data_IF_154181096814
#
_entry.id   IF_154181096814
#
_cell.length_a   1.000
_cell.length_b   1.000
_cell.length_c   1.000
_cell.angle_alpha   90.00
_cell.angle_beta   90.00
_cell.angle_gamma   90.00
#
_symmetry.space_group_name_H-M   'P 1'
#
loop_
_entity.id
_entity.type
_entity.pdbx_description
1 polymer ?
#
# COMPACT_ATOMS: atom_id res chain seq x y z
N UNK A 1 5.39 67.94 10.05
CA UNK A 1 4.79 66.91 10.46
C UNK A 1 4.84 66.32 11.86
N UNK A 2 4.26 66.30 12.89
CA UNK A 2 4.37 66.10 14.46
C UNK A 2 5.22 65.23 14.76
N UNK A 3 6.39 65.06 15.64
CA UNK A 3 6.95 63.62 16.00
C UNK A 3 5.70 62.64 16.71
N UNK A 4 4.85 62.74 17.12
CA UNK A 4 3.49 61.99 17.59
C UNK A 4 3.10 61.04 16.65
N UNK A 5 2.88 61.65 15.35
CA UNK A 5 2.52 60.84 14.19
C UNK A 5 3.52 59.83 13.56
N UNK A 6 4.28 60.17 13.53
CA UNK A 6 5.81 59.25 13.24
C UNK A 6 5.91 57.99 13.99
N UNK A 7 5.24 58.07 15.46
CA UNK A 7 5.27 56.75 15.94
C UNK A 7 4.19 55.96 15.87
N UNK A 8 3.04 56.57 15.56
CA UNK A 8 1.58 55.83 15.22
C UNK A 8 2.18 54.97 13.78
N UNK A 9 2.49 55.94 12.66
CA UNK A 9 3.03 55.15 11.69
C UNK A 9 3.99 53.69 11.63
N UNK A 10 4.96 54.11 12.77
CA UNK A 10 5.88 53.00 13.16
C UNK A 10 5.77 51.95 13.90
N UNK A 11 4.11 51.87 14.44
CA UNK A 11 3.68 50.93 15.44
C UNK A 11 2.76 49.79 14.40
N UNK A 12 2.06 50.92 13.48
CA UNK A 12 0.76 49.91 13.02
C UNK A 12 1.97 49.78 11.43
N UNK A 13 3.16 49.65 11.18
CA UNK A 13 3.54 48.89 10.03
C UNK A 13 4.51 47.61 10.59
N UNK A 14 5.35 47.85 11.92
CA UNK A 14 5.09 46.83 12.72
C UNK A 14 4.41 45.77 12.56
N UNK A 15 2.75 46.14 13.27
CA UNK A 15 2.18 45.28 13.58
C UNK A 15 1.85 44.27 12.18
N UNK A 16 1.69 45.14 11.23
CA UNK A 16 1.38 45.08 9.76
C UNK A 16 2.57 43.49 9.67
N UNK A 17 3.67 44.01 9.70
CA UNK A 17 5.04 43.09 9.24
C UNK A 17 4.77 42.15 10.09
N UNK A 18 4.45 41.75 11.31
CA UNK A 18 4.14 40.97 12.63
C UNK A 18 3.12 40.18 11.60
N UNK A 19 2.22 40.14 11.66
CA UNK A 19 0.71 39.49 10.66
C UNK A 19 1.62 38.98 9.56
N UNK A 20 2.08 40.27 8.58
CA UNK A 20 2.27 39.43 7.12
C UNK A 20 4.07 38.05 7.61
N UNK A 21 4.33 38.36 7.93
CA UNK A 21 5.24 37.14 8.52
C UNK A 21 4.62 35.89 9.20
N UNK A 22 3.46 36.25 10.40
CA UNK A 22 2.69 34.81 10.28
C UNK A 22 2.30 34.70 9.10
N UNK A 23 1.78 35.32 8.47
CA UNK A 23 0.93 35.01 7.01
C UNK A 23 1.82 33.97 6.62
N UNK A 24 2.99 34.16 6.02
CA UNK A 24 4.21 33.91 5.29
C UNK A 24 4.58 32.48 5.91
N UNK A 25 4.63 32.07 7.22
CA UNK A 25 4.81 30.85 7.79
C UNK A 25 3.30 30.19 7.58
N UNK A 26 2.13 30.54 7.55
CA UNK A 26 0.91 30.12 6.90
C UNK A 26 0.53 29.62 5.26
N UNK A 27 1.66 30.08 4.57
CA UNK A 27 1.49 30.09 2.77
C UNK A 27 1.56 28.86 2.10
N UNK A 28 2.35 28.06 3.15
CA UNK A 28 2.89 27.07 2.32
C UNK A 28 1.30 25.59 2.76
N UNK A 29 0.51 25.97 2.90
CA UNK A 29 -1.01 25.27 3.14
C UNK A 29 -1.88 25.88 2.42
N UNK A 30 -1.74 26.51 1.13
CA UNK A 30 -2.71 27.00 -0.06
C UNK A 30 -3.79 27.95 0.32
N UNK A 31 -3.77 28.48 1.79
CA UNK A 31 -4.47 29.45 2.26
C UNK A 31 -5.00 31.12 1.55
N UNK A 32 -5.28 31.58 0.94
CA UNK A 32 -5.86 33.24 0.87
C UNK A 32 -6.26 33.61 1.74
N UNK A 33 -5.86 34.45 2.61
CA UNK A 33 -6.07 35.24 3.78
C UNK A 33 -6.34 36.38 3.25
N UNK A 34 -7.71 37.19 3.08
CA UNK A 34 -8.24 38.75 3.30
C UNK A 34 -8.31 39.45 4.06
N UNK A 35 -7.48 40.03 4.88
CA UNK A 35 -7.96 41.24 5.88
C UNK A 35 -8.96 42.47 5.48
N UNK A 36 -10.10 42.67 6.18
CA UNK A 36 -10.85 43.68 5.87
C UNK A 36 -10.71 44.88 7.32
N UNK A 37 -9.90 45.82 7.14
CA UNK A 37 -9.95 46.43 8.55
C UNK A 37 -11.04 47.27 8.10
N UNK A 38 -12.29 48.27 9.03
CA UNK A 38 -12.78 48.78 8.95
C UNK A 38 -12.69 49.58 10.44
N UNK A 39 -11.78 50.34 10.31
CA UNK A 39 -12.20 51.70 11.01
C UNK A 39 -13.24 52.77 11.03
N UNK A 40 -13.18 52.92 12.52
CA UNK A 40 -14.31 53.89 13.28
C UNK A 40 -13.58 54.38 14.23
N UNK A 41 -13.02 55.61 13.90
CA UNK A 41 -12.97 56.49 15.25
C UNK A 41 -12.53 56.17 16.62
N UNK A 42 -11.86 57.34 17.11
CA UNK A 42 -11.15 57.05 18.56
C UNK A 42 -11.77 57.06 19.62
N UNK A 43 -12.63 55.85 20.02
CA UNK A 43 -12.91 55.52 21.13
C UNK A 43 -13.92 53.99 20.75
N UNK A 44 -13.80 52.75 19.96
CA UNK A 44 -14.31 51.69 20.29
C UNK A 44 -13.24 50.89 19.86
N UNK A 45 -13.24 49.43 20.67
CA UNK A 45 -12.23 48.52 20.16
C UNK A 45 -12.47 47.82 19.17
N UNK A 46 -11.19 47.61 18.28
CA UNK A 46 -11.37 47.30 16.97
C UNK A 46 -11.93 45.35 17.13
N UNK A 47 -12.84 45.34 16.70
CA UNK A 47 -13.07 43.82 15.86
C UNK A 47 -12.59 43.79 15.00
N UNK A 48 -11.24 42.82 15.14
CA UNK A 48 -10.57 42.30 13.60
C UNK A 48 -11.37 40.85 12.94
N UNK A 49 -11.93 41.06 11.89
CA UNK A 49 -12.63 39.88 11.23
C UNK A 49 -11.54 39.23 10.49
N UNK A 50 -11.12 37.94 10.83
CA UNK A 50 -10.36 37.08 9.92
C UNK A 50 -10.92 36.05 9.24
N UNK A 51 -11.63 35.94 7.72
CA UNK A 51 -11.78 35.50 7.15
C UNK A 51 -10.90 34.27 6.36
N UNK A 52 -10.80 33.08 6.59
CA UNK A 52 -9.67 32.23 5.69
C UNK A 52 -10.75 31.52 5.01
N UNK A 53 -10.28 31.90 3.42
CA UNK A 53 -11.31 30.38 2.56
C UNK A 53 -10.39 29.36 2.23
N UNK A 54 -10.55 28.61 2.21
CA UNK A 54 -10.64 27.45 1.77
C UNK A 54 -10.78 26.83 0.20
N UNK A 55 -9.84 26.47 -0.27
CA UNK A 55 -10.68 26.03 -1.67
C UNK A 55 -11.86 25.12 -1.92
N UNK A 56 -12.58 24.69 -0.39
CA UNK A 56 -13.62 23.70 -0.37
C UNK A 56 -14.98 24.03 0.69
N UNK A 57 -13.88 24.64 1.59
CA UNK A 57 -15.35 25.48 2.43
C UNK A 57 -14.71 26.14 3.21
N UNK A 58 -15.62 27.68 3.43
CA UNK A 58 -15.55 28.55 3.84
C UNK A 58 -15.78 28.95 5.30
N UNK A 59 -14.47 29.09 6.09
CA UNK A 59 -14.73 28.72 7.75
C UNK A 59 -14.46 30.47 7.87
N UNK A 60 -15.59 30.83 8.39
CA UNK A 60 -16.35 32.35 9.48
C UNK A 60 -15.42 32.11 10.40
N UNK A 61 -13.95 32.70 11.07
CA UNK A 61 -14.15 32.65 12.61
C UNK A 61 -14.36 34.22 13.20
N UNK A 62 -15.78 33.99 13.30
CA UNK A 62 -16.59 35.12 14.14
C UNK A 62 -16.00 35.72 15.95
N UNK A 63 -14.97 36.30 16.17
CA UNK A 63 -14.84 37.05 17.64
C UNK A 63 -13.49 36.21 17.70
N UNK A 64 -12.70 37.20 16.95
CA UNK A 64 -11.23 36.94 17.72
C UNK A 64 -10.90 38.90 18.34
N UNK A 65 -10.82 38.24 19.90
CA UNK A 65 -10.18 39.39 20.73
C UNK A 65 -8.75 39.30 21.14
N UNK A 66 -8.33 40.76 20.72
CA UNK A 66 -6.67 40.89 20.59
C UNK A 66 -6.97 41.69 22.41
N UNK A 67 -6.22 41.12 23.34
CA UNK A 67 -6.04 41.35 24.58
C UNK A 67 -4.49 41.69 24.64
N UNK A 68 -4.01 42.98 24.72
CA UNK A 68 -2.24 43.42 24.66
C UNK A 68 -1.56 42.73 24.52
N UNK A 69 -1.88 41.24 24.77
CA UNK A 69 -0.31 40.03 24.47
C UNK A 69 -0.68 38.52 23.99
N UNK A 70 -1.80 38.45 23.98
CA UNK A 70 -2.69 36.65 23.76
C UNK A 70 -3.68 36.83 22.91
N UNK A 71 -3.70 36.49 21.20
CA UNK A 71 -4.71 35.96 20.55
C UNK A 71 -4.97 34.57 21.04
N UNK A 72 -6.24 34.49 20.98
CA UNK A 72 -7.36 33.46 21.60
C UNK A 72 -7.83 33.39 20.31
N UNK A 73 -7.95 32.26 19.54
CA UNK A 73 -8.35 31.79 18.17
C UNK A 73 -9.23 31.31 19.04
N UNK A 74 -10.79 31.06 19.00
CA UNK A 74 -11.11 29.97 19.34
C UNK A 74 -11.77 29.16 17.98
N UNK A 75 -10.89 27.78 18.24
CA UNK A 75 -11.33 27.41 16.82
C UNK A 75 -12.70 26.57 16.76
N UNK A 76 -13.69 26.65 16.63
CA UNK A 76 -15.07 25.94 16.34
C UNK A 76 -14.01 24.45 15.04
N UNK A 77 -14.51 23.98 16.40
CA UNK A 77 -13.88 22.53 15.24
C UNK A 77 -14.55 21.86 14.19
N UNK A 78 -14.36 22.64 13.02
CA UNK A 78 -14.51 22.04 11.49
C UNK A 78 -12.99 21.60 11.34
N UNK A 79 -13.02 20.65 11.07
CA UNK A 79 -11.92 19.53 10.23
C UNK A 79 -10.80 19.25 10.97
N UNK A 80 -11.29 18.49 12.10
CA UNK A 80 -10.28 17.26 12.72
C UNK A 80 -9.89 16.46 11.07
N UNK A 81 -9.09 16.25 10.86
CA UNK A 81 -8.61 15.25 9.95
C UNK A 81 -9.44 14.21 9.76
N UNK A 82 -10.04 13.79 8.99
CA UNK A 82 -10.49 12.58 9.16
C UNK A 82 -9.50 11.45 8.79
N UNK A 83 -8.71 10.48 9.64
CA UNK A 83 -7.69 9.48 9.71
C UNK A 83 -8.93 8.12 8.83
N UNK A 84 -7.85 7.08 8.67
CA UNK A 84 -8.63 5.91 8.33
C UNK A 84 -8.33 5.05 9.68
N UNK A 85 -9.78 4.61 10.41
CA UNK A 85 -9.90 3.68 11.07
C UNK A 85 -10.17 2.00 11.04
N UNK A 86 -9.04 1.98 11.33
CA UNK A 86 -9.72 -0.08 10.72
C UNK A 86 -10.55 -0.25 12.50
N UNK A 87 -11.83 0.05 12.32
CA UNK A 87 -12.94 -0.20 13.28
C UNK A 87 -13.84 -1.74 12.60
N UNK A 88 -14.12 -2.18 11.74
CA UNK A 88 -14.47 -2.88 11.37
C UNK A 88 -13.32 -4.29 11.44
N UNK A 89 -14.81 -5.43 11.75
CA UNK A 89 -14.42 -6.87 11.31
C UNK A 89 -13.90 -7.18 9.71
N UNK A 90 -13.60 -8.17 9.50
CA UNK A 90 -13.15 -8.90 8.34
C UNK A 90 -15.16 -9.55 7.61
N UNK A 91 -15.44 -9.11 6.62
CA UNK A 91 -16.98 -10.20 6.18
C UNK A 91 -16.18 -11.46 6.34
N UNK A 92 -17.01 -11.89 6.35
CA UNK A 92 -17.31 -13.86 5.94
C UNK A 92 -17.36 -13.73 4.16
N UNK A 93 -16.61 -14.83 3.75
CA UNK A 93 -16.90 -14.87 2.34
C UNK A 93 -17.16 -16.15 2.14
N UNK A 94 -18.19 -16.39 0.74
CA UNK A 94 -18.69 -17.91 0.42
C UNK A 94 -18.17 -17.87 -0.80
N UNK A 95 -17.74 -17.03 -1.35
CA UNK A 95 -17.08 -17.20 -2.94
C UNK A 95 -16.38 -15.87 -3.40
N UNK A 96 -15.40 -15.99 -4.41
CA UNK A 96 -14.98 -14.78 -5.04
C UNK A 96 -15.19 -14.17 -6.51
N UNK A 97 -15.23 -13.08 -6.30
CA UNK A 97 -16.34 -12.33 -7.65
C UNK A 97 -15.68 -11.31 -8.25
N UNK A 98 -14.99 -11.50 -9.71
CA UNK A 98 -14.20 -10.41 -10.47
C UNK A 98 -14.81 -9.25 -10.32
N UNK A 99 -14.12 -8.29 -9.76
CA UNK A 99 -14.39 -6.83 -9.95
C UNK A 99 -13.54 -6.48 -11.08
N UNK A 100 -12.16 -6.54 -11.25
CA UNK A 100 -11.41 -6.01 -12.31
C UNK A 100 -11.11 -6.79 -13.08
N UNK A 101 -10.72 -6.99 -14.58
CA UNK A 101 -9.40 -7.65 -15.53
C UNK A 101 -9.20 -6.70 -16.53
N UNK A 102 -8.12 -6.44 -16.60
CA UNK A 102 -7.17 -5.30 -17.73
C UNK A 102 -6.76 -5.94 -18.80
N UNK A 103 -6.98 -7.25 -18.85
CA UNK A 103 -6.40 -8.18 -20.24
C UNK A 103 -5.38 -6.78 -20.98
N UNK A 104 -4.33 -6.77 -20.41
CA UNK A 104 -3.39 -6.05 -21.18
C UNK A 104 -2.41 -6.64 -21.92
N UNK A 105 -2.36 -7.62 -21.49
CA UNK A 105 -1.13 -8.39 -22.42
C UNK A 105 -2.11 -8.81 -24.30
N UNK A 106 -3.36 -8.76 -24.08
CA UNK A 106 -4.34 -9.34 -24.95
C UNK A 106 -4.39 -8.07 -26.46
N UNK A 107 -4.76 -6.86 -25.60
CA UNK A 107 -4.06 -5.88 -26.66
C UNK A 107 -3.15 -5.36 -26.66
N UNK A 108 -1.92 -5.45 -26.55
CA UNK A 108 -0.34 -4.92 -26.67
C UNK A 108 0.43 -4.69 -27.65
N UNK A 109 -0.23 -5.88 -28.41
CA UNK A 109 0.19 -4.96 -29.76
C UNK A 109 -1.12 -3.90 -30.73
N UNK A 110 -1.81 -4.02 -29.93
CA UNK A 110 -2.60 -2.84 -31.27
C UNK A 110 -2.22 -1.18 -29.81
N UNK A 111 -1.76 -1.08 -28.81
CA UNK A 111 -1.77 -0.02 -27.95
C UNK A 111 -0.45 -0.17 -27.71
N UNK A 112 -0.39 1.46 -27.13
CA UNK A 112 0.90 1.51 -26.83
C UNK A 112 1.43 1.09 -24.89
N UNK A 113 0.89 -0.36 -24.60
CA UNK A 113 0.43 -0.88 -23.66
C UNK A 113 1.85 -0.68 -22.68
N UNK A 114 2.10 -0.07 -21.51
CA UNK A 114 3.24 0.05 -20.81
C UNK A 114 3.84 -1.46 -20.01
N UNK A 115 4.91 -1.75 -20.51
CA UNK A 115 5.28 -3.11 -19.91
C UNK A 115 5.45 -2.88 -18.43
N UNK A 116 4.83 -3.96 -17.84
CA UNK A 116 4.91 -3.79 -16.20
C UNK A 116 4.81 -5.46 -15.52
N UNK A 117 5.86 -5.34 -14.21
CA UNK A 117 5.32 -6.44 -13.44
C UNK A 117 5.50 -5.83 -11.68
N UNK A 118 4.48 -6.49 -11.12
CA UNK A 118 4.78 -6.72 -9.79
C UNK A 118 3.20 -5.50 -9.53
N UNK A 119 1.98 -5.80 -10.31
CA UNK A 119 0.97 -5.01 -9.74
C UNK A 119 0.20 -5.26 -8.74
N UNK A 120 -0.29 -4.58 -8.03
CA UNK A 120 -1.10 -4.24 -6.97
C UNK A 120 -2.16 -3.77 -7.35
N UNK A 121 -3.31 -3.66 -6.07
CA UNK A 121 -4.56 -2.66 -6.25
C UNK A 121 -4.27 -2.09 -4.43
N UNK A 122 -4.65 -1.04 -4.83
CA UNK A 122 -4.69 0.27 -3.45
C UNK A 122 -5.74 0.70 -3.40
N UNK A 123 -6.62 1.05 -2.61
CA UNK A 123 -8.46 1.99 -2.64
C UNK A 123 -7.50 3.50 -1.99
N UNK A 124 -8.56 4.29 -2.06
CA UNK A 124 -8.36 5.65 -1.40
C UNK A 124 -10.33 6.53 -1.17
N UNK A 125 -10.03 7.62 -0.59
CA UNK A 125 -11.66 7.49 -0.92
C UNK A 125 -12.15 7.95 -2.12
N UNK A 126 -11.55 8.01 -3.34
CA UNK A 126 -11.92 8.34 -4.59
C UNK A 126 -11.83 7.12 -5.33
N UNK A 127 -11.35 6.05 -4.73
CA UNK A 127 -11.87 4.33 -5.53
C UNK A 127 -10.44 3.66 -5.59
N UNK A 128 -10.59 2.43 -5.90
CA UNK A 128 -9.20 1.87 -6.32
C UNK A 128 -8.52 1.82 -7.62
N UNK A 129 -7.31 1.79 -7.47
CA UNK A 129 -6.31 1.66 -8.81
C UNK A 129 -5.53 0.91 -8.64
N UNK A 130 -5.31 0.31 -9.94
CA UNK A 130 -3.71 -0.46 -10.23
C UNK A 130 -2.91 0.02 -10.16
N UNK A 131 -1.46 0.05 -9.38
CA UNK A 131 -0.12 0.38 -8.96
C UNK A 131 0.69 -0.85 -9.77
N UNK A 132 1.70 -0.53 -10.56
CA UNK A 132 2.34 -1.02 -11.27
C UNK A 132 3.94 -0.77 -11.17
N UNK A 133 5.03 -1.69 -11.87
CA UNK A 133 5.91 -1.31 -11.79
C UNK A 133 6.57 -1.39 -13.31
N UNK A 134 6.60 -0.44 -13.71
CA UNK A 134 7.02 0.05 -15.30
C UNK A 134 8.37 -0.26 -15.46
N UNK A 135 8.73 -0.52 -16.98
CA UNK A 135 10.11 -1.24 -17.27
C UNK A 135 10.90 -0.03 -18.34
N UNK A 136 10.18 1.07 -18.15
CA UNK A 136 10.71 2.17 -18.88
C UNK A 136 10.42 1.87 -20.52
N UNK A 137 9.85 1.17 -21.01
CA UNK A 137 9.41 0.79 -22.40
C UNK A 137 7.64 0.44 -22.54
N UNK A 138 7.43 0.48 -23.64
CA UNK A 138 6.04 -0.09 -24.24
C UNK A 138 6.01 -1.72 -25.12
N UNK A 139 5.16 -2.15 -24.73
CA UNK A 139 5.31 -3.88 -25.82
C UNK A 139 5.70 -3.28 -27.45
N UNK A 140 5.20 -2.50 -27.92
CA UNK A 140 5.14 -2.16 -29.46
C UNK A 140 6.64 -1.47 -29.34
N UNK A 141 7.27 -0.70 -28.32
CA UNK A 141 8.71 -0.48 -28.82
C UNK A 141 9.93 -1.69 -28.26
N UNK A 142 10.45 -2.19 -29.37
CA UNK A 142 11.60 -3.66 -29.25
C UNK A 142 13.10 -2.95 -29.42
N UNK A 143 12.55 -1.98 -28.39
CA UNK A 143 14.54 -0.92 -28.16
C UNK A 143 14.95 -0.98 -26.60
N UNK A 144 14.03 -2.18 -25.76
CA UNK A 144 14.84 -2.43 -24.32
C UNK A 144 14.78 -3.72 -24.25
N UNK A 145 16.55 -3.53 -23.91
CA UNK A 145 17.15 -4.27 -23.44
C UNK A 145 17.18 -4.71 -21.52
N UNK A 146 16.08 -4.04 -20.89
CA UNK A 146 15.73 -3.88 -19.58
C UNK A 146 14.35 -4.59 -19.20
N UNK A 147 13.93 -5.39 -20.35
CA UNK A 147 12.48 -6.00 -19.51
C UNK A 147 13.04 -7.61 -18.56
N UNK A 148 13.91 -8.15 -19.07
CA UNK A 148 14.38 -9.33 -18.61
C UNK A 148 14.88 -9.34 -16.61
N UNK A 149 15.46 -8.22 -16.64
CA UNK A 149 15.95 -7.48 -15.29
C UNK A 149 15.11 -7.24 -14.41
N UNK A 150 14.60 -7.51 -13.12
CA UNK A 150 13.68 -7.29 -11.91
C UNK A 150 14.37 -5.95 -11.25
N UNK A 151 15.83 -5.78 -11.34
CA UNK A 151 16.41 -4.44 -10.45
C UNK A 151 16.90 -3.76 -11.82
N UNK A 152 16.42 -2.74 -12.36
CA UNK A 152 17.11 -1.49 -13.37
C UNK A 152 16.94 -0.14 -12.65
N UNK A 153 17.82 0.77 -13.46
CA UNK A 153 17.21 2.47 -13.32
C UNK A 153 16.30 2.44 -13.97
N UNK A 154 15.42 1.83 -14.47
CA UNK A 154 14.71 2.35 -15.51
C UNK A 154 13.22 2.03 -14.78
N UNK A 155 12.97 1.44 -13.94
CA UNK A 155 11.86 1.16 -13.80
C UNK A 155 11.43 2.23 -12.53
N UNK A 156 10.11 2.07 -12.15
CA UNK A 156 8.88 3.50 -12.26
C UNK A 156 7.89 2.97 -11.30
N UNK A 157 6.97 2.93 -10.25
CA UNK A 157 5.93 3.25 -9.91
C UNK A 157 4.88 3.75 -10.83
N UNK A 158 3.93 3.48 -11.32
CA UNK A 158 2.83 4.17 -12.18
C UNK A 158 1.33 3.96 -11.85
N UNK A 159 0.56 4.49 -11.70
CA UNK A 159 -1.23 4.22 -10.96
C UNK A 159 -1.85 4.54 -12.34
N UNK A 160 -2.64 3.16 -12.40
CA UNK A 160 -3.50 3.33 -13.53
C UNK A 160 -5.63 3.04 -13.16
N UNK A 161 -6.40 3.33 -13.86
CA UNK A 161 -7.30 3.01 -13.18
C UNK A 161 -7.78 1.38 -13.11
N UNK A 162 -7.90 1.12 -12.12
CA UNK A 162 -7.98 -0.65 -12.09
C UNK A 162 -9.40 -0.80 -13.51
N UNK A 163 -8.78 -2.26 -13.99
CA UNK A 163 -9.68 -2.70 -15.01
C UNK A 163 -9.09 -2.15 -16.34
N UNK A 164 -8.25 -1.27 -16.15
CA UNK A 164 -7.93 -0.87 -17.70
C UNK A 164 -5.88 -1.32 -18.00
N UNK A 165 -6.04 -1.78 -19.39
CA UNK A 165 -4.38 -1.68 -19.41
C UNK A 165 -3.67 -0.31 -19.32
N UNK A 166 -2.59 -0.52 -18.95
CA UNK A 166 -1.74 1.29 -18.68
C UNK A 166 -0.59 1.08 -19.52
N UNK A 167 -1.38 2.56 -19.93
CA UNK A 167 -1.09 3.04 -21.32
C UNK A 167 0.17 4.64 -21.00
N UNK A 168 0.59 5.04 -21.80
CA UNK A 168 1.42 6.21 -21.80
C UNK A 168 0.67 7.29 -21.31
N UNK A 169 -0.86 7.53 -22.07
CA UNK A 169 -1.69 8.52 -21.64
C UNK A 169 -2.83 8.21 -20.64
N UNK A 170 -2.89 7.22 -19.98
CA UNK A 170 -3.78 6.93 -18.81
C UNK A 170 -3.08 6.60 -17.34
N UNK A 171 -1.48 6.76 -17.32
CA UNK A 171 -0.80 6.15 -16.40
C UNK A 171 -0.08 7.29 -15.80
N UNK A 172 -0.49 7.49 -14.25
CA UNK A 172 0.34 8.34 -13.47
C UNK A 172 1.63 7.96 -13.14
N UNK A 173 2.98 8.21 -12.95
CA UNK A 173 3.85 8.29 -12.54
C UNK A 173 3.93 8.79 -11.14
N UNK A 174 4.72 7.82 -10.45
CA UNK A 174 4.52 8.48 -9.04
C UNK A 174 5.79 8.29 -8.61
N UNK A 175 6.58 7.36 -8.56
CA UNK A 175 8.39 7.31 -8.03
C UNK A 175 9.16 6.08 -8.82
N UNK A 176 10.29 7.00 -9.20
CA UNK A 176 11.70 5.97 -9.59
C UNK A 176 11.68 5.10 -8.38
N UNK A 177 11.53 3.73 -8.80
CA UNK A 177 12.12 2.57 -8.00
C UNK A 177 11.88 1.11 -9.00
N UNK A 178 12.49 -0.23 -8.64
CA UNK A 178 12.30 -1.42 -8.93
C UNK A 178 11.49 -2.70 -7.43
N UNK A 179 10.89 -1.53 -6.53
CA UNK A 179 10.13 -2.54 -5.31
C UNK A 179 9.41 -1.23 -4.64
N UNK A 180 8.45 -1.37 -4.69
CA UNK A 180 7.19 -0.67 -3.84
C UNK A 180 6.38 -1.17 -3.30
N UNK A 181 5.52 -0.01 -2.38
CA UNK A 181 4.12 0.13 -1.49
C UNK A 181 3.78 1.26 -1.80
N UNK A 182 2.25 1.24 -1.52
CA UNK A 182 1.46 2.70 -1.37
C UNK A 182 -0.09 2.36 -0.63
N UNK A 183 -0.32 3.01 -0.10
CA UNK A 183 -1.06 3.00 0.82
C UNK A 183 -2.02 4.60 1.08
N UNK A 184 -2.83 4.66 1.38
CA UNK A 184 -3.81 5.99 2.27
C UNK A 184 -4.23 6.34 3.48
N UNK A 185 -4.42 6.83 4.38
CA UNK A 185 -4.43 6.90 5.69
C UNK A 185 -5.69 7.50 5.77
N UNK A 186 -6.37 7.98 4.74
CA UNK A 186 -7.69 8.76 4.86
C UNK A 186 -7.69 10.61 4.45
N UNK A 187 -6.13 10.53 4.53
CA UNK A 187 -6.03 12.27 4.41
C UNK A 187 -5.00 12.11 2.80
N UNK A 188 -4.18 11.26 3.58
CA UNK A 188 -3.05 11.30 2.17
C UNK A 188 -2.65 10.45 1.65
N UNK A 189 -1.92 10.38 0.53
CA UNK A 189 -1.62 8.77 0.07
C UNK A 189 0.23 8.74 0.42
N UNK A 190 0.71 7.87 1.47
CA UNK A 190 1.89 7.37 1.68
C UNK A 190 1.84 6.36 0.08
N UNK A 191 3.71 6.96 -0.65
CA UNK A 191 4.15 5.99 -1.43
C UNK A 191 6.05 5.79 -1.52
N UNK A 192 6.19 4.47 -1.27
CA UNK A 192 7.39 4.16 -1.44
C UNK A 192 7.90 3.49 -2.28
N UNK A 193 9.23 3.95 -2.72
CA UNK A 193 9.88 3.40 -3.72
C UNK A 193 11.65 3.02 -4.00
N UNK A 194 11.65 2.01 -3.85
CA UNK A 194 12.93 1.52 -3.54
C UNK A 194 14.04 1.69 -4.67
N UNK A 195 15.23 1.93 -4.99
CA UNK A 195 16.16 2.80 -6.17
C UNK A 195 17.46 1.98 -5.56
N UNK A 196 18.30 1.69 -6.87
CA UNK A 196 19.83 2.05 -6.28
C UNK A 196 20.15 0.19 -7.05
N UNK A 197 21.49 -0.05 -6.22
CA UNK A 197 22.19 -0.93 -6.66
C UNK A 197 21.93 -1.94 -5.10
N UNK A 198 22.16 -3.29 -5.74
CA UNK A 198 22.39 -4.03 -4.04
C UNK A 198 22.49 -3.83 -2.69
N UNK A 199 24.12 -3.18 -2.77
CA UNK A 199 24.54 -3.05 -1.64
C UNK A 199 24.36 -1.35 -1.44
N UNK A 200 23.46 -0.67 -2.63
CA UNK A 200 23.09 0.62 -1.94
C UNK A 200 22.19 1.46 -2.43
N UNK A 201 21.05 0.47 -2.06
CA UNK A 201 19.28 0.15 -1.90
C UNK A 201 18.86 1.88 -1.24
N UNK A 202 18.05 2.39 -1.96
CA UNK A 202 17.34 3.40 -0.93
C UNK A 202 16.11 3.60 -1.50
N UNK A 203 15.33 3.42 0.03
CA UNK A 203 13.53 3.73 0.04
C UNK A 203 13.65 5.02 -0.01
N UNK A 204 12.86 5.61 -0.86
CA UNK A 204 12.22 6.99 -0.73
C UNK A 204 10.42 6.81 -0.63
N UNK A 205 10.77 7.90 0.04
CA UNK A 205 8.76 8.26 1.21
C UNK A 205 8.41 9.14 0.36
N UNK A 206 7.19 9.13 -0.32
CA UNK A 206 6.67 10.12 -0.36
C UNK A 206 4.97 9.73 0.21
N UNK A 207 4.80 11.51 0.55
CA UNK A 207 3.32 11.79 1.28
C UNK A 207 2.74 12.94 0.26
N UNK A 208 1.64 12.88 -0.22
CA UNK A 208 1.09 13.30 -1.22
C UNK A 208 1.91 13.97 -2.71
N UNK A 209 2.97 13.19 -3.09
CA UNK A 209 4.04 13.63 -3.96
C UNK A 209 4.60 14.09 -3.38
N UNK A 210 4.94 14.56 -1.93
CA UNK A 210 6.11 15.29 -1.73
C UNK A 210 6.88 14.29 -0.77
N UNK A 211 8.54 14.20 -1.37
CA UNK A 211 9.57 13.85 -0.72
C UNK A 211 9.09 13.90 0.96
N UNK A 212 8.84 13.14 1.40
CA UNK A 212 9.09 13.38 3.38
C UNK A 212 10.65 12.46 4.12
N UNK A 213 11.11 11.45 3.32
CA UNK A 213 12.14 10.89 3.59
C UNK A 213 12.89 10.03 3.11
N UNK A 214 13.94 9.55 3.68
CA UNK A 214 14.40 8.34 2.66
C UNK A 214 15.62 7.46 3.43
N UNK A 215 15.30 6.00 3.29
CA UNK A 215 15.76 5.05 4.22
C UNK A 215 17.03 4.81 3.01
N UNK A 216 18.13 4.44 3.98
CA UNK A 216 19.03 3.58 3.42
C UNK A 216 18.58 2.03 3.70
N UNK A 217 19.60 1.49 2.87
CA UNK A 217 20.50 -0.21 3.19
C UNK A 217 20.77 -0.30 4.69
N UNK A 218 20.37 -1.47 5.03
CA UNK A 218 21.10 -2.07 6.74
C UNK A 218 21.74 -2.98 6.65
N UNK A 219 21.35 -4.23 5.75
CA UNK A 219 22.05 -5.36 5.58
C UNK A 219 23.07 -5.24 4.11
N UNK A 220 22.49 -4.22 3.78
CA UNK A 220 23.46 -3.95 1.86
C UNK A 220 23.61 -4.91 1.11
N UNK A 221 22.02 -5.67 1.10
CA UNK A 221 21.82 -6.61 0.33
C UNK A 221 20.02 -6.37 -0.12
N UNK A 222 20.09 -5.87 -1.09
CA UNK A 222 18.49 -5.95 -2.04
C UNK A 222 17.48 -5.34 -0.64
N UNK A 223 17.68 -4.20 -0.49
CA UNK A 223 16.73 -3.75 0.62
C UNK A 223 15.16 -3.32 -0.28
N UNK A 224 14.01 -3.86 0.24
CA UNK A 224 13.31 -4.54 -0.81
C UNK A 224 12.13 -4.03 0.15
N UNK A 225 10.43 -4.13 -0.54
CA UNK A 225 9.01 -3.71 0.67
C UNK A 225 8.11 -4.38 -0.15
N UNK A 226 6.77 -4.60 -0.24
CA UNK A 226 5.66 -5.59 -0.07
C UNK A 226 5.25 -6.00 -1.44
N UNK A 227 5.39 -4.74 -2.15
CA UNK A 227 4.95 -5.54 -3.58
C UNK A 227 3.38 -5.33 -3.43
N UNK A 228 2.81 -4.40 -2.54
CA UNK A 228 1.49 -4.60 -2.48
C UNK A 228 1.20 -3.50 -1.35
N UNK A 229 -0.33 -3.67 -1.04
CA UNK A 229 -0.73 -2.12 -0.54
C UNK A 229 -0.32 -2.58 0.68
N UNK A 230 0.27 -0.72 1.53
CA UNK A 230 0.47 -0.96 2.93
C UNK A 230 -0.97 -0.41 3.62
N UNK A 231 -1.21 -0.65 5.10
CA UNK A 231 -2.00 -0.45 5.84
C UNK A 231 -1.69 0.69 6.66
N UNK A 232 -2.82 1.44 7.00
CA UNK A 232 -2.67 2.64 7.84
C UNK A 232 -4.12 2.66 8.65
N UNK A 233 -4.06 2.97 10.27
CA UNK A 233 -4.74 3.49 11.21
C UNK A 233 -4.67 4.15 11.80
N UNK A 234 -5.21 5.49 12.19
CA UNK A 234 -5.34 6.71 12.83
C UNK A 234 -4.19 7.31 12.32
N UNK A 235 -3.89 7.74 11.05
CA UNK A 235 -3.30 8.26 10.58
C UNK A 235 -1.81 7.64 10.47
N UNK A 236 -1.40 6.17 11.18
CA UNK A 236 -0.25 5.90 11.31
C UNK A 236 -0.27 4.40 10.02
N UNK A 237 0.69 4.40 9.47
CA UNK A 237 1.09 3.52 8.49
C UNK A 237 2.03 2.40 9.09
N UNK A 238 1.70 1.05 8.94
CA UNK A 238 2.32 -0.07 8.69
C UNK A 238 2.82 -0.62 7.76
N UNK A 239 4.44 -0.69 7.40
CA UNK A 239 5.07 -1.42 6.53
C UNK A 239 6.18 -2.40 6.69
N UNK A 240 6.10 -3.28 6.42
CA UNK A 240 7.37 -4.98 5.63
C UNK A 240 8.22 -4.27 5.32
N UNK A 241 9.18 -3.99 5.51
CA UNK A 241 10.66 -4.02 4.18
C UNK A 241 11.73 -4.54 5.27
N UNK A 242 12.34 -5.52 4.23
CA UNK A 242 13.32 -6.55 4.76
C UNK A 242 14.87 -6.33 3.32
N UNK A 243 16.15 -6.48 3.66
CA UNK A 243 17.09 -6.03 3.90
C UNK A 243 17.95 -7.62 4.00
N UNK A 244 19.03 -8.13 3.06
CA UNK A 244 19.44 -9.53 3.23
C UNK A 244 19.49 -10.76 2.47
N UNK A 245 20.13 -11.57 2.23
CA UNK A 245 19.90 -12.65 1.14
C UNK A 245 18.57 -13.00 1.19
N UNK A 246 18.02 -13.82 0.21
CA UNK A 246 17.33 -14.70 -0.55
C UNK A 246 17.26 -15.57 -0.20
N UNK A 247 18.65 -16.35 -0.22
CA UNK A 247 18.84 -17.65 0.37
C UNK A 247 19.51 -17.94 2.04
N UNK A 248 19.13 -16.87 2.45
CA UNK A 248 19.55 -17.58 3.68
C UNK A 248 19.00 -16.09 5.29
N UNK A 249 19.08 -15.98 6.36
CA UNK A 249 18.20 -15.13 7.18
C UNK A 249 18.29 -14.03 6.76
N UNK A 250 17.11 -13.18 6.26
CA UNK A 250 17.19 -11.91 6.18
C UNK A 250 16.91 -10.82 6.98
N UNK A 251 16.96 -9.60 7.27
CA UNK A 251 17.08 -8.53 7.96
C UNK A 251 15.39 -7.52 7.60
N UNK A 252 14.65 -7.93 8.18
CA UNK A 252 13.23 -7.90 8.39
C UNK A 252 12.44 -6.83 9.51
N UNK A 253 12.28 -5.87 8.92
CA UNK A 253 11.60 -4.45 10.07
C UNK A 253 10.21 -4.50 9.79
N UNK A 254 9.64 -3.93 10.69
CA UNK A 254 8.36 -3.27 10.83
C UNK A 254 8.34 -2.02 11.23
N UNK A 255 8.20 -1.23 9.94
CA UNK A 255 8.22 0.28 9.71
C UNK A 255 7.15 0.93 10.07
N UNK A 256 6.68 2.02 10.88
CA UNK A 256 5.73 2.70 11.13
C UNK A 256 6.06 4.34 10.56
N UNK A 257 4.59 4.62 9.99
CA UNK A 257 4.98 6.08 9.44
C UNK A 257 3.57 7.07 10.17
N UNK A 258 4.27 8.34 9.86
CA UNK A 258 2.70 9.07 10.22
C UNK A 258 3.11 10.34 8.83
N UNK A 259 2.33 10.61 8.09
CA UNK A 259 2.66 11.58 6.95
C UNK A 259 3.96 11.23 6.43
N UNK A 260 4.44 9.95 6.13
CA UNK A 260 5.20 9.36 5.57
C UNK A 260 6.76 9.98 6.26
N UNK A 261 7.18 10.45 7.54
CA UNK A 261 7.78 10.21 8.75
C UNK A 261 7.94 9.30 9.42
N UNK A 262 9.42 8.88 9.04
CA UNK A 262 9.15 7.33 10.03
C UNK A 262 9.20 7.78 11.87
N UNK A 263 8.19 6.74 12.31
CA UNK A 263 7.97 7.23 14.00
C UNK A 263 8.88 6.61 15.31
N UNK A 264 8.29 4.92 14.23
CA UNK A 264 8.80 3.87 14.87
C UNK A 264 9.35 3.25 14.13
N UNK A 265 9.97 1.88 14.16
CA UNK A 265 11.13 0.85 13.16
C UNK A 265 11.45 -0.01 14.64
N UNK A 266 10.83 -1.41 14.21
CA UNK A 266 11.08 -2.59 14.58
C UNK A 266 12.06 -3.75 14.07
N UNK A 267 12.74 -4.09 14.70
CA UNK A 267 13.00 -5.73 14.04
C UNK A 267 11.94 -6.97 14.15
N UNK A 268 12.00 -7.42 13.31
CA UNK A 268 10.95 -8.65 13.09
C UNK A 268 11.29 -9.32 14.62
N UNK A 269 10.19 -9.22 15.54
CA UNK A 269 9.49 -10.29 16.26
C UNK A 269 9.14 -11.88 16.01
N UNK A 270 9.40 -12.50 17.14
CA UNK A 270 8.76 -14.05 16.91
C UNK A 270 9.61 -15.23 16.07
N UNK A 271 8.52 -15.88 15.85
CA UNK A 271 9.26 -17.55 15.15
C UNK A 271 9.60 -16.97 13.93
N UNK A 272 8.88 -16.62 12.77
CA UNK A 272 9.19 -16.61 11.63
C UNK A 272 10.87 -15.83 11.39
N UNK A 273 11.75 -16.52 10.56
CA UNK A 273 13.02 -16.57 9.90
C UNK A 273 13.46 -15.85 8.67
N UNK A 274 12.59 -15.93 7.89
CA UNK A 274 13.04 -14.86 6.47
C UNK A 274 11.14 -14.77 6.12
N UNK A 275 11.34 -13.28 6.08
CA UNK A 275 10.09 -12.66 5.06
C UNK A 275 10.11 -11.69 4.00
N UNK A 276 9.85 -11.88 3.25
CA UNK A 276 9.12 -10.36 2.37
C UNK A 276 8.18 -10.64 1.61
N UNK A 277 8.21 -9.55 0.53
CA UNK A 277 7.05 -9.33 -0.11
C UNK A 277 5.54 -9.87 0.49
N UNK A 278 5.06 -9.52 1.95
CA UNK A 278 3.88 -9.03 2.91
C UNK A 278 2.90 -8.77 1.65
N UNK A 279 1.94 -9.61 1.65
CA UNK A 279 0.60 -8.78 1.62
C UNK A 279 -0.23 -8.54 3.10
N UNK A 280 -0.42 -7.48 3.09
CA UNK A 280 -1.18 -7.18 4.41
C UNK A 280 -2.60 -6.54 4.37
N UNK A 281 -3.29 -6.58 4.93
CA UNK A 281 -4.72 -5.89 5.39
C UNK A 281 -5.05 -5.47 6.81
N UNK A 282 -5.82 -4.39 7.18
CA UNK A 282 -6.77 -4.39 8.29
C UNK A 282 -7.52 -4.36 8.75
N UNK A 283 -7.39 -4.71 9.22
CA UNK A 283 -9.07 -5.18 10.75
C UNK A 283 -8.88 -4.97 11.93
N UNK A 284 -10.12 -4.54 12.73
CA UNK A 284 -10.07 -4.72 14.34
C UNK A 284 -9.16 -4.15 14.76
N UNK A 285 -8.39 -2.82 14.37
CA UNK A 285 -7.33 -1.97 14.82
C UNK A 285 -5.69 -2.74 15.01
N UNK A 286 -5.82 -4.15 13.61
CA UNK A 286 -4.75 -4.73 13.54
C UNK A 286 -4.74 -4.68 12.29
N UNK A 287 -3.13 -5.09 12.03
CA UNK A 287 -3.19 -5.41 10.43
C UNK A 287 -2.08 -6.63 10.20
N UNK A 288 -2.93 -7.20 9.46
CA UNK A 288 -2.32 -8.76 9.37
C UNK A 288 -1.44 -9.07 7.98
N UNK A 289 -0.35 -9.33 8.12
CA UNK A 289 0.46 -9.75 6.64
C UNK A 289 0.52 -11.05 6.73
N UNK A 290 0.16 -11.76 5.85
CA UNK A 290 0.77 -12.86 5.01
C UNK A 290 2.07 -13.13 4.08
N UNK A 291 3.19 -13.53 4.25
CA UNK A 291 3.91 -12.76 3.51
C UNK A 291 5.21 -14.36 2.75
N UNK A 292 6.15 -14.02 1.96
CA UNK A 292 6.70 -15.17 1.07
C UNK A 292 8.09 -15.44 2.54
N UNK A 293 8.20 -16.61 2.22
CA UNK A 293 9.50 -17.57 2.83
C UNK A 293 10.46 -17.50 1.63
N UNK A 294 11.55 -17.19 0.73
CA UNK A 294 12.83 -17.80 0.12
C UNK A 294 13.71 -18.26 0.20
N UNK A 295 13.35 -19.06 1.28
CA UNK A 295 14.67 -19.55 1.95
C UNK A 295 14.35 -20.58 2.14
N UNK A 296 13.56 -20.95 3.39
CA UNK A 296 13.07 -22.51 4.13
C UNK A 296 11.61 -23.06 3.79
N UNK A 297 10.71 -22.14 3.81
CA UNK A 297 8.81 -22.61 4.19
C UNK A 297 8.33 -22.64 2.67
N UNK A 298 8.01 -23.36 2.82
CA UNK A 298 6.56 -24.00 1.75
C UNK A 298 5.57 -23.55 2.54
N UNK A 299 5.00 -23.33 3.68
CA UNK A 299 3.98 -22.67 4.54
C UNK A 299 4.14 -20.87 4.53
N UNK A 300 3.40 -19.90 4.67
CA UNK A 300 3.86 -18.74 4.58
C UNK A 300 3.73 -18.31 6.21
N UNK A 301 5.06 -17.22 6.24
CA UNK A 301 4.77 -16.68 7.27
C UNK A 301 4.20 -15.66 7.67
N UNK A 302 3.88 -15.15 8.79
CA UNK A 302 2.62 -14.30 8.88
C UNK A 302 2.98 -13.50 9.82
N UNK A 303 3.01 -11.52 9.69
CA UNK A 303 2.79 -11.12 10.87
C UNK A 303 2.06 -10.27 11.48
N UNK A 304 1.20 -10.55 12.54
CA UNK A 304 0.37 -9.33 13.08
C UNK A 304 0.88 -8.52 13.96
N UNK A 305 -0.01 -7.02 13.91
CA UNK A 305 0.20 -6.06 14.04
C UNK A 305 -1.11 -5.18 15.15
N UNK A 306 -0.24 -4.92 15.95
CA UNK A 306 -1.23 -4.12 17.01
C UNK A 306 -1.29 -2.68 16.76
N UNK A 307 -2.25 -2.03 16.24
CA UNK A 307 -2.18 -0.88 15.21
C UNK A 307 -2.03 0.51 16.59
N UNK A 308 -2.25 0.30 17.50
CA UNK A 308 -2.33 1.16 18.89
C UNK A 308 -1.71 0.99 19.77
N UNK A 309 -0.34 -0.11 19.73
CA UNK A 309 0.70 -0.45 20.69
C UNK A 309 1.86 0.01 19.69
N UNK A 310 1.40 -0.31 18.71
CA UNK A 310 2.67 -0.70 17.43
C UNK A 310 3.67 -1.84 17.41
N UNK A 311 2.98 -2.61 18.63
CA UNK A 311 3.73 -4.06 18.48
C UNK A 311 3.14 -5.01 17.35
N UNK A 312 4.16 -6.01 17.11
CA UNK A 312 4.02 -6.84 16.34
C UNK A 312 4.45 -8.39 16.82
N UNK A 313 4.04 -9.39 15.93
CA UNK A 313 4.65 -10.71 16.44
C UNK A 313 4.47 -11.29 14.85
N UNK A 314 5.76 -12.68 14.81
CA UNK A 314 6.09 -13.58 13.81
C UNK A 314 5.63 -14.56 14.18
N UNK A 315 4.89 -15.37 13.37
CA UNK A 315 4.75 -17.35 12.96
C UNK A 315 4.21 -17.44 11.89
N UNK A 316 4.26 -18.67 11.80
CA UNK A 316 3.77 -19.08 10.44
C UNK A 316 2.09 -19.30 10.17
N UNK A 317 1.76 -19.73 8.89
CA UNK A 317 0.32 -20.26 8.84
C UNK A 317 0.10 -21.75 9.33
N UNK A 318 -0.64 -21.94 9.97
CA UNK A 318 -0.44 -23.22 11.11
C UNK A 318 -0.69 -24.31 10.04
N UNK A 319 -1.62 -24.47 9.33
CA UNK A 319 -1.64 -25.61 8.50
C UNK A 319 -0.85 -26.41 7.65
N UNK A 320 -1.05 -28.08 7.25
CA UNK A 320 -0.59 -28.52 6.43
C UNK A 320 -0.77 -28.56 4.87
N UNK A 321 -1.69 -27.52 4.96
CA UNK A 321 -1.94 -27.40 3.51
C UNK A 321 -0.74 -25.86 2.73
N UNK A 322 0.07 -26.72 2.10
CA UNK A 322 0.86 -25.79 1.55
C UNK A 322 0.48 -24.99 0.96
N UNK A 323 0.86 -23.51 0.76
CA UNK A 323 0.35 -22.34 0.00
C UNK A 323 1.23 -21.27 -1.04
N UNK A 324 2.79 -21.66 -1.03
CA UNK A 324 3.70 -21.29 -1.37
C UNK A 324 4.31 -22.44 -2.65
N UNK A 325 4.99 -22.05 -3.69
CA UNK A 325 5.14 -22.46 -4.68
C UNK A 325 6.93 -23.30 -4.59
N UNK A 326 7.43 -24.59 -5.00
CA UNK A 326 8.28 -25.13 -4.55
C UNK A 326 7.94 -25.91 -3.47
N UNK A 327 6.26 -26.65 -3.14
CA UNK A 327 5.93 -27.06 -2.08
C UNK A 327 5.77 -28.31 -2.71
N UNK A 328 6.11 -29.29 -1.47
CA UNK A 328 6.31 -30.83 -1.41
C UNK A 328 4.70 -30.91 -1.19
N UNK A 329 3.94 -32.08 -1.32
CA UNK A 329 2.64 -32.67 -0.93
C UNK A 329 2.19 -31.88 -0.08
N UNK A 330 1.25 -31.50 0.86
CA UNK A 330 0.46 -31.42 1.18
C UNK A 330 0.65 -32.30 2.48
N UNK A 331 0.62 -31.87 3.79
CA UNK A 331 1.14 -32.45 4.95
C UNK A 331 -0.20 -32.50 5.79
N UNK A 332 -0.03 -34.07 6.77
CA UNK A 332 -1.12 -34.37 7.85
C UNK A 332 -1.03 -33.40 8.89
N UNK A 333 0.10 -32.92 8.88
CA UNK A 333 -0.43 -31.72 10.14
C UNK A 333 0.76 -30.08 9.85
N UNK A 334 0.92 -29.24 9.95
CA UNK A 334 1.27 -27.85 9.99
C UNK A 334 2.26 -27.98 11.16
N UNK A 335 2.78 -26.72 11.26
CA UNK A 335 3.54 -26.08 12.46
C UNK A 335 3.53 -24.45 12.39
N UNK A 336 3.02 -23.64 13.62
CA UNK A 336 2.68 -22.71 13.37
C UNK A 336 3.92 -21.65 13.79
N UNK A 337 5.07 -22.21 14.45
CA UNK A 337 6.45 -21.96 14.85
C UNK A 337 7.68 -22.02 14.19
N UNK A 338 7.11 -23.05 13.16
CA UNK A 338 8.55 -23.19 11.88
C UNK A 338 7.85 -23.81 10.79
N UNK A 339 9.11 -22.78 9.76
CA UNK A 339 9.12 -23.16 8.23
C UNK A 339 9.10 -24.88 8.06
N UNK A 340 8.23 -25.08 6.82
CA UNK A 340 7.56 -26.31 6.49
C UNK A 340 8.42 -26.25 5.21
N UNK A 341 9.85 -27.10 5.16
CA UNK A 341 10.70 -27.14 4.43
C UNK A 341 10.01 -27.60 2.77
N UNK A 342 10.53 -26.79 2.27
CA UNK A 342 9.95 -27.04 0.63
C UNK A 342 11.03 -27.52 0.11
N UNK A 343 10.80 -27.20 -1.65
CA UNK A 343 12.30 -28.27 -2.11
C UNK A 343 13.47 -27.62 -2.59
N UNK A 344 14.47 -27.77 -1.96
CA UNK A 344 15.91 -26.59 -1.98
C UNK A 344 16.58 -26.05 -3.17
N UNK A 345 16.55 -24.91 -2.88
CA UNK A 345 17.14 -24.44 -3.76
C UNK A 345 15.70 -23.57 -4.86
N UNK A 346 14.54 -23.86 -4.52
CA UNK A 346 13.33 -23.54 -5.08
C UNK A 346 13.14 -21.83 -4.52
N UNK A 347 12.67 -20.69 -5.60
CA UNK A 347 12.07 -19.41 -5.11
C UNK A 347 10.38 -20.02 -5.17
N UNK A 348 9.97 -19.08 -3.88
CA UNK A 348 8.75 -18.86 -3.68
C UNK A 348 8.11 -18.12 -4.47
N UNK A 349 6.61 -17.45 -3.96
CA UNK A 349 5.79 -16.52 -5.10
C UNK A 349 5.81 -15.46 -4.15
N UNK A 350 5.09 -14.10 -3.93
CA UNK A 350 4.47 -13.19 -3.13
C UNK A 350 2.85 -14.00 -3.30
N UNK A 351 2.36 -14.35 -2.16
CA UNK A 351 0.71 -14.95 -2.18
C UNK A 351 0.37 -13.71 -0.76
N UNK A 352 -0.91 -14.36 -0.39
CA UNK A 352 -1.48 -13.63 0.01
C UNK A 352 -2.33 -15.15 0.89
N UNK A 353 -3.53 -14.62 2.41
CA UNK A 353 -4.73 -15.02 2.92
C UNK A 353 -5.21 -14.38 3.83
N UNK A 354 -6.90 -14.59 3.83
CA UNK A 354 -7.36 -13.58 4.93
C UNK A 354 -7.44 -14.75 6.20
N UNK A 355 -7.08 -14.26 7.36
CA UNK A 355 -7.05 -15.23 8.39
C UNK A 355 -8.14 -14.80 9.55
N UNK A 356 -9.59 -15.17 9.09
CA UNK A 356 -10.70 -14.83 9.80
C UNK A 356 -11.66 -16.35 10.31
N UNK A 357 -10.32 -17.04 11.10
CA UNK A 357 -11.03 -18.29 12.09
C UNK A 357 -11.80 -18.95 11.02
N UNK A 358 -12.79 -19.38 11.35
CA UNK A 358 -13.60 -20.72 10.44
C UNK A 358 -13.60 -20.54 8.99
N UNK A 359 -13.91 -19.02 8.28
CA UNK A 359 -13.54 -18.56 7.24
C UNK A 359 -12.41 -17.88 6.80
N UNK A 360 -11.28 -18.71 6.86
CA UNK A 360 -10.08 -18.15 6.48
C UNK A 360 -10.17 -18.84 5.50
N UNK A 361 -9.40 -17.94 4.36
CA UNK A 361 -9.16 -18.59 2.82
C UNK A 361 -7.60 -18.21 2.84
N UNK A 362 -6.95 -18.97 2.11
CA UNK A 362 -5.55 -18.76 1.21
C UNK A 362 -5.63 -19.14 0.08
N UNK A 363 -4.72 -18.26 -0.89
CA UNK A 363 -4.30 -18.30 -2.18
C UNK A 363 -3.12 -19.33 -2.51
N UNK A 364 -2.91 -19.78 -3.62
CA UNK A 364 -2.17 -20.66 -4.35
C UNK A 364 -1.81 -20.44 -5.27
N UNK A 365 -1.08 -20.65 -6.09
CA UNK A 365 -0.90 -21.74 -7.74
C UNK A 365 -1.35 -22.69 -7.65
N UNK A 366 -1.97 -23.16 -8.36
CA UNK A 366 -2.49 -24.78 -8.64
C UNK A 366 -0.96 -25.78 -8.79
N UNK A 367 -0.39 -25.05 -9.32
CA UNK A 367 1.32 -25.77 -10.07
C UNK A 367 1.73 -25.69 -8.56
N UNK A 368 1.94 -26.82 -7.69
CA UNK A 368 3.19 -26.99 -6.94
C UNK A 368 4.62 -26.44 -7.10
N UNK A 369 4.91 -26.42 -8.40
CA UNK A 369 6.30 -26.30 -8.85
C UNK A 369 6.73 -24.63 -9.84
N UNK A 370 5.58 -24.17 -10.39
CA UNK A 370 5.51 -23.17 -11.04
C UNK A 370 4.49 -22.08 -11.21
N UNK A 371 4.84 -21.09 -11.48
CA UNK A 371 3.19 -19.44 -11.25
C UNK A 371 2.44 -20.19 -12.27
N UNK A 372 1.95 -21.38 -12.38
CA UNK A 372 0.61 -21.26 -13.38
C UNK A 372 -0.45 -21.96 -12.39
N UNK A 373 -1.88 -21.05 -13.16
CA UNK A 373 -2.85 -21.56 -12.39
C UNK A 373 -2.86 -20.60 -11.27
N UNK A 374 -4.26 -20.47 -10.43
CA UNK A 374 -4.92 -20.08 -9.14
C UNK A 374 -6.10 -20.40 -8.88
N UNK A 375 -5.88 -21.09 -7.53
CA UNK A 375 -6.80 -21.06 -6.40
C UNK A 375 -7.00 -20.78 -5.54
N UNK A 376 -8.48 -20.42 -4.75
CA UNK A 376 -8.86 -19.68 -3.36
C UNK A 376 -9.27 -21.51 -2.47
N UNK A 377 -8.54 -21.42 -1.49
CA UNK A 377 -8.87 -22.33 -0.51
C UNK A 377 -9.58 -22.24 0.86
N UNK A 378 -10.58 -22.62 0.89
CA UNK A 378 -11.49 -22.20 2.18
C UNK A 378 -10.30 -23.35 3.12
N UNK A 379 -9.94 -22.66 4.53
CA UNK A 379 -9.43 -23.92 5.17
C UNK A 379 -9.54 -23.57 6.49
N UNK A 380 -10.78 -24.14 7.13
CA UNK A 380 -10.94 -23.21 8.62
C UNK A 380 -9.67 -23.24 9.73
N UNK A 381 -9.71 -22.02 10.42
CA UNK A 381 -8.89 -22.05 11.64
C UNK A 381 -7.38 -22.20 11.02
N UNK A 382 -7.11 -22.01 9.82
CA UNK A 382 -5.90 -22.41 9.33
C UNK A 382 -4.78 -21.75 10.09
N UNK A 383 -4.77 -20.34 10.19
CA UNK A 383 -3.98 -19.66 11.26
C UNK A 383 -3.68 -20.12 12.47
N UNK A 384 -4.48 -21.16 12.94
CA UNK A 384 -4.39 -21.41 14.26
C UNK A 384 -4.37 -23.32 14.77
N UNK A 385 -4.87 -23.99 13.75
CA UNK A 385 -5.06 -25.43 13.90
C UNK A 385 -4.00 -25.48 12.94
N UNK A 386 -3.03 -26.35 13.37
CA UNK A 386 -2.10 -27.02 12.34
C UNK A 386 -3.19 -28.59 11.96
N UNK A 387 -3.98 -28.90 12.32
CA UNK A 387 -4.88 -30.13 11.55
C UNK A 387 -5.71 -29.94 10.41
N UNK A 388 -6.21 -28.48 10.59
CA UNK A 388 -7.03 -27.88 9.48
C UNK A 388 -6.92 -28.15 8.01
N UNK A 389 -8.28 -28.61 7.72
CA UNK A 389 -8.35 -28.80 6.17
C UNK A 389 -9.01 -28.11 5.09
N UNK A 390 -8.83 -28.46 4.23
CA UNK A 390 -9.51 -27.53 2.52
C UNK A 390 -11.25 -28.18 2.77
N UNK A 391 -12.30 -27.30 3.23
CA UNK A 391 -13.60 -27.19 3.47
C UNK A 391 -13.76 -26.84 1.87
N UNK A 392 -13.51 -26.16 1.21
CA UNK A 392 -13.94 -25.38 0.38
C UNK A 392 -12.68 -24.68 -0.83
N UNK A 393 -13.33 -25.17 -2.62
CA UNK A 393 -12.35 -24.55 -3.01
C UNK A 393 -12.64 -24.02 -4.80
N UNK A 394 -11.99 -23.02 -4.73
CA UNK A 394 -12.34 -22.11 -5.99
C UNK A 394 -11.34 -21.71 -6.89
N UNK A 395 -11.56 -22.38 -8.26
CA UNK A 395 -10.44 -21.80 -9.03
C UNK A 395 -10.74 -20.56 -9.80
N UNK A 396 -9.62 -19.51 -9.96
CA UNK A 396 -9.52 -18.48 -10.15
C UNK A 396 -8.74 -18.22 -11.38
N UNK A 397 -7.62 -19.02 -11.77
CA UNK A 397 -7.15 -19.28 -13.19
C UNK A 397 -6.72 -20.49 -13.09
N UNK A 398 -7.09 -20.72 -14.63
CA UNK A 398 -6.00 -22.31 -15.08
C UNK A 398 -5.55 -22.67 -14.77
N UNK A 399 -4.73 -23.95 -14.79
CA UNK A 399 -3.38 -24.43 -14.37
C UNK A 399 -3.02 -24.45 -16.00
N UNK A 400 -3.34 -24.77 -17.10
CA UNK A 400 -2.79 -24.32 -18.68
C UNK A 400 -2.26 -22.70 -18.42
N UNK A 401 -3.03 -21.65 -17.20
CA UNK A 401 -2.39 -19.97 -18.02
C UNK A 401 -1.57 -20.17 -16.65
N UNK A 402 -0.97 -19.06 -17.38
CA UNK A 402 0.58 -18.53 -16.42
C UNK A 402 -0.21 -17.55 -15.40
N UNK A 403 0.53 -17.53 -14.12
CA UNK A 403 -0.37 -16.60 -13.24
C UNK A 403 0.81 -16.30 -12.57
N UNK A 404 1.43 -15.05 -11.38
CA UNK A 404 2.41 -14.82 -10.62
C UNK A 404 2.30 -13.95 -9.46
N UNK A 405 2.63 -13.25 -8.79
CA UNK A 405 2.61 -12.55 -7.97
C UNK A 405 0.74 -12.41 -7.81
N UNK A 406 0.48 -12.84 -6.06
CA UNK A 406 -0.84 -12.15 -5.67
C UNK A 406 -1.01 -11.91 -4.70
N UNK A 407 -1.76 -10.50 -4.08
CA UNK A 407 -1.99 -9.89 -2.80
C UNK A 407 -3.36 -9.32 -2.23
N UNK A 408 -3.28 -9.58 -1.42
CA UNK A 408 -4.88 -9.21 -0.69
C UNK A 408 -5.01 -7.10 -0.90
N UNK A 409 -6.18 -6.47 -0.90
CA UNK A 409 -6.69 -5.38 -0.75
C UNK A 409 -7.60 -5.28 0.05
N UNK A 410 -8.12 -3.77 0.55
CA UNK A 410 -9.48 -3.75 0.87
C UNK A 410 -10.13 -2.15 0.88
N UNK A 411 -11.02 -1.84 -0.18
CA UNK A 411 -11.43 -0.70 -0.11
C UNK A 411 -12.15 -0.14 0.90
N UNK A 412 -11.14 0.23 1.80
CA UNK A 412 -11.81 0.94 3.44
C UNK A 412 -12.48 2.14 3.76
N UNK A 413 -13.21 2.60 2.43
CA UNK A 413 -13.63 3.63 2.04
C UNK A 413 -15.36 3.12 1.83
N UNK A 414 -14.93 2.22 1.35
CA UNK A 414 -17.04 1.66 1.41
C UNK A 414 -17.36 1.21 2.51
N UNK A 415 -18.07 2.76 2.33
CA UNK A 415 -19.33 2.35 3.93
C UNK A 415 -20.53 1.88 3.62
N UNK A 416 -20.84 1.11 3.02
CA UNK A 416 -22.25 0.05 2.91
C UNK A 416 -22.67 -1.36 3.13
N UNK A 417 -21.34 -1.04 4.14
CA UNK A 417 -21.48 -2.62 4.81
C UNK A 417 -20.85 -2.43 6.56
N UNK A 418 -21.19 -3.63 7.12
CA UNK A 418 -20.90 -3.83 8.77
C UNK A 418 -19.24 -3.99 8.80
N UNK A 419 -18.88 -4.71 7.90
CA UNK A 419 -17.85 -5.32 8.00
C UNK A 419 -17.04 -4.99 6.84
N UNK A 420 -15.31 -5.44 6.63
CA UNK A 420 -14.10 -4.96 5.22
C UNK A 420 -14.61 -6.17 4.77
N UNK A 421 -15.01 -6.01 3.01
CA UNK A 421 -14.61 -6.90 2.66
C UNK A 421 -13.56 -7.25 1.65
N UNK A 422 -13.00 -8.37 2.24
CA UNK A 422 -11.31 -8.97 1.69
C UNK A 422 -11.48 -8.95 0.01
N UNK A 423 -10.23 -8.27 -0.51
CA UNK A 423 -10.21 -8.27 -2.32
C UNK A 423 -8.86 -8.71 -2.03
N UNK A 424 -8.82 -9.44 -3.21
CA UNK A 424 -7.27 -10.16 -3.73
C UNK A 424 -7.11 -9.41 -5.16
N UNK A 425 -5.78 -9.88 -5.76
CA UNK A 425 -5.60 -9.41 -7.16
C UNK A 425 -4.70 -10.64 -7.56
N UNK A 426 -4.08 -11.20 -8.97
CA UNK A 426 -3.58 -12.31 -9.23
C UNK A 426 -3.05 -11.68 -10.64
N UNK A 427 -1.49 -11.64 -10.47
CA UNK A 427 -0.54 -11.04 -11.43
C UNK A 427 -0.47 -12.10 -12.61
N UNK A 428 -0.92 -11.97 -13.99
CA UNK A 428 -1.02 -12.60 -15.14
C UNK A 428 0.56 -12.89 -15.64
N UNK A 429 1.04 -13.37 -15.36
CA UNK A 429 2.21 -13.16 -16.26
C UNK A 429 2.38 -13.55 -17.75
N UNK A 430 3.56 -12.65 -18.43
CA UNK A 430 3.67 -13.16 -19.90
C UNK A 430 4.68 -12.82 -20.26
N UNK A 431 5.26 -13.51 -21.30
CA UNK A 431 6.79 -13.20 -21.34
C UNK A 431 7.64 -13.79 -20.64
N UNK A 432 7.42 -14.87 -20.23
CA UNK A 432 8.85 -15.75 -19.35
C UNK A 432 9.76 -16.25 -20.27
N UNK A 433 11.15 -16.75 -19.67
CA UNK A 433 12.08 -17.69 -20.35
C UNK A 433 11.48 -18.88 -21.05
N UNK A 434 10.10 -19.36 -21.11
CA UNK A 434 9.70 -20.41 -21.53
C UNK A 434 9.39 -19.69 -22.75
N UNK A 435 8.73 -18.56 -23.16
CA UNK A 435 8.10 -17.97 -24.33
C UNK A 435 9.10 -16.56 -24.42
N UNK A 436 10.02 -16.42 -24.03
CA UNK A 436 11.32 -15.55 -24.55
C UNK A 436 11.65 -15.39 -26.16
N UNK A 437 11.61 -16.89 -26.81
CA UNK A 437 12.48 -17.10 -28.23
C UNK A 437 11.37 -16.46 -28.73
N UNK A 438 10.25 -16.12 -28.62
CA UNK A 438 8.97 -15.79 -29.54
C UNK A 438 8.62 -14.12 -28.95
N UNK A 439 9.00 -13.91 -27.61
CA UNK A 439 8.40 -12.53 -27.59
C UNK A 439 9.53 -12.01 -26.62
N UNK A 440 10.11 -10.70 -26.86
CA UNK A 440 11.15 -9.73 -26.31
C UNK A 440 10.86 -8.94 -25.01
N UNK A 441 9.81 -9.40 -24.41
CA UNK A 441 9.35 -8.24 -23.39
C UNK A 441 8.75 -9.66 -22.05
N UNK A 442 8.71 -9.47 -20.98
CA UNK A 442 7.94 -9.67 -19.54
C UNK A 442 7.23 -8.52 -19.41
N UNK A 443 5.94 -9.06 -18.99
CA UNK A 443 4.71 -7.89 -18.44
C UNK A 443 3.78 -9.18 -18.23
N UNK A 444 2.88 -8.56 -17.44
CA UNK A 444 1.33 -9.33 -16.59
C UNK A 444 0.26 -8.29 -17.34
N UNK A 445 -0.74 -9.09 -17.23
CA UNK A 445 -2.42 -8.50 -17.05
C UNK A 445 -2.78 -8.32 -15.35
N UNK A 446 -3.52 -8.02 -14.79
CA UNK A 446 -4.18 -8.03 -13.43
C UNK A 446 -5.43 -8.44 -13.85
N UNK A 447 -5.98 -9.92 -12.77
CA UNK A 447 -7.16 -9.90 -12.10
C UNK A 447 -7.61 -9.50 -10.95
N UNK A 448 -8.58 -8.67 -10.65
CA UNK A 448 -8.70 -8.54 -9.17
C UNK A 448 -10.20 -8.94 -8.74
N UNK A 449 -10.29 -9.57 -7.78
CA UNK A 449 -11.30 -10.59 -6.94
C UNK A 449 -11.98 -9.86 -5.95
N UNK A 450 -13.07 -9.95 -5.17
CA UNK A 450 -13.84 -9.53 -4.03
C UNK A 450 -14.56 -10.70 -3.33
N UNK A 451 -14.99 -10.81 -2.10
CA UNK A 451 -15.16 -11.39 -1.46
C UNK A 451 -17.30 -11.40 -1.85
N UNK A 452 -17.67 -12.45 -2.03
CA UNK A 452 -19.15 -12.12 -1.77
C UNK A 452 -19.50 -13.52 -0.49
N UNK A 453 -20.66 -12.79 -0.06
CA UNK A 453 -21.64 -13.57 0.70
C UNK A 453 -22.35 -14.25 0.22
N UNK A 454 -22.36 -14.94 -0.76
CA UNK A 454 -23.13 -15.78 -1.40
C UNK A 454 -22.12 -16.90 -2.38
N UNK A 455 -22.04 -18.23 -2.15
CA UNK A 455 -21.40 -19.22 -3.07
C UNK A 455 -21.40 -18.77 -4.42
N UNK A 456 -20.39 -18.96 -5.33
CA UNK A 456 -20.29 -18.77 -6.56
C UNK A 456 -20.05 -19.95 -7.97
N UNK A 457 -20.49 -19.73 -8.67
CA UNK A 457 -20.60 -21.03 -9.41
C UNK A 457 -19.05 -21.47 -9.72
N UNK A 458 -18.47 -22.48 -9.97
CA UNK A 458 -17.26 -23.04 -10.15
C UNK A 458 -17.09 -23.29 -11.94
N UNK A 459 -16.76 -21.43 -12.41
CA UNK A 459 -16.41 -21.37 -13.63
C UNK A 459 -14.99 -20.44 -13.36
N UNK A 460 -13.64 -21.62 -14.31
CA UNK A 460 -12.84 -20.75 -14.03
C UNK A 460 -12.54 -19.55 -15.03
N UNK A 461 -12.07 -18.34 -14.77
CA UNK A 461 -12.37 -16.97 -15.67
C UNK A 461 -11.34 -17.72 -16.65
N UNK A 462 -11.69 -17.11 -18.08
CA UNK A 462 -10.18 -17.73 -19.05
C UNK A 462 -9.85 -16.33 -19.35
#
# INVERSE_FOLDING_TARGET
MNPNQKLFALSGAAIALSILNLLIGISNVGLNVSLHLKGKGPKQEENLTCTTINQNNTTVVENTYVNNTTIITKETDWNTPSYLLLNKSLCNVEGWVVIAKDNAIRFGESEQIIVTREPYVSCDPTGCKMYALHQGTTIRNKHSNGTIHDRTAFRGLISTPLGTPPTVSNSDFMCVGWSSTTCHDGIGRMTICIQGNNDNATATVYYNGRLTTTIKTWARNILRTQESECVCHNGTCAVVMTDGSASNQAYTKVMYFHKGLVVKEEALRGSARHIEECSCYGHSQRVTCVCRDNWQGANRPIIEIDMNTLEHTSRYVCTGILTDTSRPGDKSSGDCSNPITGSPGAPGVKGFGFLNGDNTWLGRTISPRSRSGFEMLKIPNAGTDPNSRIAERQEIVDNNNWSGYSGSFIDYWNNNSECYNPCFYVELIRGRPEEAKYVWWTSNSLIALCGSPFPVGSGSFP
#
